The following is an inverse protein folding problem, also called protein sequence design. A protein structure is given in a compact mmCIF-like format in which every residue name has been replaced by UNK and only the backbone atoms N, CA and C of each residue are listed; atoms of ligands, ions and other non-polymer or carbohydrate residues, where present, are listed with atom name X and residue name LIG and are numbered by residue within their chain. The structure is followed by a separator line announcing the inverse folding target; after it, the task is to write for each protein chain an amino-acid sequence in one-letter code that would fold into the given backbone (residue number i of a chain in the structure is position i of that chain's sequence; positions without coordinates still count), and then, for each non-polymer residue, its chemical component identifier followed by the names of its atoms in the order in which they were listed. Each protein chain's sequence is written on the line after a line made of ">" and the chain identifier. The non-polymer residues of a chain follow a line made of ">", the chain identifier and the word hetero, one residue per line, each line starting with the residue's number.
data_IF_886006458229
#
_entry.id   IF_886006458229
#
_cell.length_a   1.000
_cell.length_b   1.000
_cell.length_c   1.000
_cell.angle_alpha   90.00
_cell.angle_beta   90.00
_cell.angle_gamma   90.00
#
_symmetry.space_group_name_H-M   'P 1'
#
loop_
_entity.id
_entity.type
_entity.pdbx_description
1 polymer ?
#
# COMPACT_ATOMS: atom_id res chain seq x y z
N UNK A 1 -5.45 -9.46 -19.60
CA UNK A 1 -4.28 -9.51 -18.80
C UNK A 1 -4.58 -9.70 -17.78
N UNK A 2 -4.53 -10.67 -16.85
CA UNK A 2 -4.71 -11.33 -15.53
C UNK A 2 -4.38 -10.90 -14.60
N UNK A 3 -3.40 -10.44 -14.76
CA UNK A 3 -3.14 -9.60 -13.25
C UNK A 3 -2.96 -8.02 -13.18
N UNK A 4 -3.96 -7.45 -13.71
CA UNK A 4 -4.55 -5.90 -13.75
C UNK A 4 -4.79 -5.40 -12.33
N UNK A 5 -5.09 -6.39 -10.99
CA UNK A 5 -5.10 -6.36 -9.75
C UNK A 5 -4.43 -7.39 -9.00
N UNK A 6 -3.51 -6.97 -8.25
CA UNK A 6 -3.25 -8.91 -7.13
C UNK A 6 -3.77 -8.41 -5.62
N UNK A 7 -4.49 -9.17 -5.48
CA UNK A 7 -5.14 -9.46 -4.55
C UNK A 7 -4.38 -10.35 -3.21
N UNK A 8 -3.56 -9.48 -2.49
CA UNK A 8 -2.60 -10.74 -1.50
C UNK A 8 -3.49 -10.71 0.42
N UNK A 9 -4.81 -10.45 0.30
CA UNK A 9 -5.75 -10.38 1.36
C UNK A 9 -5.34 -11.99 2.37
N UNK A 10 -5.00 -12.77 1.08
CA UNK A 10 -4.89 -14.43 2.01
C UNK A 10 -3.30 -14.46 2.57
N UNK A 11 -2.52 -14.21 1.73
CA UNK A 11 -1.19 -14.47 2.21
C UNK A 11 -0.51 -13.36 3.19
N UNK A 12 -0.72 -14.18 4.62
CA UNK A 12 -0.51 -13.42 5.31
C UNK A 12 1.10 -13.74 6.26
N UNK A 13 1.69 -14.68 6.25
CA UNK A 13 2.52 -15.47 6.67
C UNK A 13 4.00 -15.67 5.94
N UNK A 14 4.06 -16.65 5.21
CA UNK A 14 4.78 -17.96 5.24
C UNK A 14 5.63 -17.80 3.57
N UNK A 15 5.83 -16.90 2.92
CA UNK A 15 6.95 -16.51 1.79
C UNK A 15 6.62 -15.83 0.69
N UNK A 16 7.43 -14.36 1.67
CA UNK A 16 7.29 -13.22 1.15
C UNK A 16 8.83 -13.16 -0.15
N UNK A 17 9.70 -14.09 0.60
CA UNK A 17 10.68 -14.49 -0.32
C UNK A 17 10.56 -15.19 -1.46
N UNK A 18 10.23 -16.12 -1.90
CA UNK A 18 9.49 -16.90 -3.01
C UNK A 18 8.21 -15.55 -3.96
N UNK A 19 7.37 -15.00 -3.27
CA UNK A 19 6.90 -13.98 -3.77
C UNK A 19 7.27 -12.65 -4.56
N UNK A 20 8.97 -12.35 -3.75
CA UNK A 20 9.44 -11.69 -4.34
C UNK A 20 10.23 -11.97 -5.46
N UNK A 21 10.86 -13.13 -5.53
CA UNK A 21 11.66 -13.69 -6.65
C UNK A 21 10.71 -14.13 -7.95
N UNK A 22 9.11 -14.04 -7.33
CA UNK A 22 8.26 -14.86 -8.56
C UNK A 22 8.18 -13.23 -9.00
N UNK A 23 7.57 -12.13 -8.37
CA UNK A 23 7.37 -10.76 -9.14
C UNK A 23 8.67 -10.13 -9.69
N UNK A 24 9.57 -10.92 -9.03
CA UNK A 24 11.19 -10.00 -9.80
C UNK A 24 11.09 -11.03 -11.09
N UNK A 25 11.26 -12.40 -11.07
CA UNK A 25 11.37 -12.58 -12.34
C UNK A 25 10.05 -12.76 -13.41
N UNK A 26 8.64 -12.11 -12.88
CA UNK A 26 7.99 -12.20 -13.50
C UNK A 26 7.40 -11.18 -14.04
N UNK A 27 7.97 -11.02 -15.31
CA UNK A 27 7.52 -9.25 -16.46
C UNK A 27 5.98 -8.77 -16.33
N UNK A 28 5.19 -10.08 -16.25
CA UNK A 28 3.95 -9.93 -15.92
C UNK A 28 3.09 -8.71 -15.48
N UNK A 29 3.39 -8.87 -13.94
CA UNK A 29 3.60 -7.31 -12.87
C UNK A 29 3.68 -5.71 -13.11
N UNK A 30 4.42 -5.43 -14.42
CA UNK A 30 4.62 -4.64 -14.74
C UNK A 30 3.35 -3.54 -15.13
N UNK A 31 2.12 -3.96 -15.38
CA UNK A 31 0.90 -3.52 -16.12
C UNK A 31 -0.35 -3.52 -14.35
N UNK A 32 0.07 -4.08 -13.80
CA UNK A 32 -0.78 -3.97 -12.62
C UNK A 32 -0.92 -2.62 -12.13
N UNK A 33 -2.39 -2.29 -11.71
CA UNK A 33 -2.92 -1.08 -11.60
C UNK A 33 -3.40 -1.11 -10.04
N UNK A 34 -4.40 -2.06 -9.63
CA UNK A 34 -4.59 -2.44 -7.88
C UNK A 34 -4.03 -3.19 -7.28
N UNK A 35 -3.27 -3.20 -5.49
CA UNK A 35 -2.99 -3.78 -4.83
C UNK A 35 -3.54 -3.60 -3.69
N UNK A 36 -4.19 -4.95 -3.27
CA UNK A 36 -4.98 -5.04 -2.12
C UNK A 36 -4.00 -6.02 -1.10
N UNK A 37 -3.97 -5.23 0.05
CA UNK A 37 -3.10 -5.36 1.26
C UNK A 37 -3.74 -5.73 2.59
N UNK A 38 -5.09 -5.92 2.58
CA UNK A 38 -6.40 -6.27 3.19
C UNK A 38 -5.71 -6.84 4.36
N UNK A 39 -6.01 -6.65 6.05
CA UNK A 39 -5.41 -7.44 7.14
C UNK A 39 -4.06 -7.63 6.95
N UNK A 40 -2.99 -7.11 6.28
CA UNK A 40 -1.91 -7.17 6.86
C UNK A 40 -0.94 -6.66 7.88
N UNK A 41 0.60 -7.11 8.18
CA UNK A 41 1.02 -6.32 9.42
C UNK A 41 1.38 -5.42 8.77
N UNK A 42 1.61 -4.19 8.94
CA UNK A 42 2.25 -3.06 8.85
C UNK A 42 3.99 -3.33 8.06
N UNK A 43 5.00 -3.78 8.79
CA UNK A 43 6.00 -4.21 8.62
C UNK A 43 6.15 -4.89 7.24
N UNK A 44 5.08 -6.25 6.85
CA UNK A 44 5.15 -6.76 6.07
C UNK A 44 4.27 -6.33 4.50
N UNK A 45 3.21 -5.20 4.92
CA UNK A 45 2.54 -4.40 3.93
C UNK A 45 3.58 -3.31 3.20
N UNK A 46 4.55 -2.95 4.38
CA UNK A 46 5.57 -1.78 3.84
C UNK A 46 6.95 -2.43 2.74
N UNK A 47 7.42 -4.16 3.30
CA UNK A 47 8.29 -4.99 2.25
C UNK A 47 7.47 -5.17 0.96
N UNK A 48 6.24 -5.67 1.15
CA UNK A 48 5.52 -5.52 -0.34
C UNK A 48 5.16 -4.34 -1.50
N UNK A 49 4.69 -3.27 -0.40
CA UNK A 49 4.94 -1.95 -0.80
C UNK A 49 6.24 -1.36 -1.65
N UNK A 50 7.42 -1.02 -0.92
CA UNK A 50 8.55 -1.41 -1.52
C UNK A 50 8.86 -2.19 -3.00
N UNK A 51 8.48 -3.32 -2.91
CA UNK A 51 8.84 -4.30 -4.07
C UNK A 51 8.14 -3.71 -5.05
N UNK A 52 7.08 -4.11 -4.75
CA UNK A 52 5.79 -3.37 -5.99
C UNK A 52 5.83 -2.18 -6.17
N UNK A 53 6.09 -1.23 -5.55
CA UNK A 53 6.66 0.12 -6.14
C UNK A 53 7.74 0.46 -6.35
N UNK A 54 8.59 -0.17 -6.57
CA UNK A 54 10.22 -0.29 -7.27
C UNK A 54 9.89 -1.17 -8.97
N UNK A 55 8.74 -1.71 -8.69
CA UNK A 55 8.23 -2.54 -10.54
C UNK A 55 7.04 -2.09 -10.86
N UNK A 56 6.40 -1.37 -10.26
CA UNK A 56 5.01 -1.20 -10.60
C UNK A 56 5.11 0.59 -10.82
N UNK A 57 6.23 1.01 -10.25
CA UNK A 57 6.10 2.88 -9.77
C UNK A 57 4.93 3.30 -10.78
N UNK A 58 5.00 3.38 -12.21
CA UNK A 58 3.63 4.28 -12.76
C UNK A 58 2.45 3.87 -12.86
N UNK A 59 2.22 2.58 -12.74
CA UNK A 59 1.07 2.02 -13.36
C UNK A 59 0.12 2.05 -12.31
N UNK A 60 0.50 1.93 -10.77
CA UNK A 60 -0.26 1.89 -9.70
C UNK A 60 -1.11 2.79 -9.39
N UNK A 61 -2.59 2.78 -9.01
CA UNK A 61 -3.60 3.18 -9.43
C UNK A 61 -4.61 3.22 -8.21
N UNK A 62 -4.93 1.90 -7.77
CA UNK A 62 -5.60 1.52 -6.39
C UNK A 62 -4.85 0.76 -5.28
N UNK A 63 -4.74 1.26 -4.10
CA UNK A 63 -4.12 0.47 -2.94
C UNK A 63 -5.42 0.33 -2.06
N UNK A 64 -5.46 -0.88 -1.53
CA UNK A 64 -6.43 -0.75 -0.23
C UNK A 64 -5.24 -1.94 0.83
N UNK A 65 -5.58 -1.02 1.95
CA UNK A 65 -5.06 -1.87 3.28
C UNK A 65 -6.06 -1.55 4.52
N UNK A 66 -6.81 -2.15 3.80
CA UNK A 66 -8.13 -2.07 5.12
C UNK A 66 -7.98 -3.34 6.25
N UNK A 67 -8.20 -2.80 7.45
CA UNK A 67 -7.71 -3.88 8.67
C UNK A 67 -6.61 -4.30 8.66
N UNK A 68 -5.26 -3.52 7.91
CA UNK A 68 -3.99 -3.26 8.27
C UNK A 68 -3.38 -2.57 9.67
N UNK A 69 -2.68 -3.26 10.54
CA UNK A 69 -2.12 -3.03 11.79
C UNK A 69 -0.64 -2.20 11.61
N UNK A 70 -0.68 -1.71 12.35
CA UNK A 70 1.44 -0.98 12.53
C UNK A 70 1.23 -0.05 11.59
N UNK A 71 0.53 0.13 10.55
CA UNK A 71 1.41 1.00 9.52
C UNK A 71 2.15 2.38 9.78
N UNK A 72 3.33 2.21 9.61
CA UNK A 72 4.60 3.07 9.79
C UNK A 72 4.65 4.53 8.74
N UNK A 73 5.02 5.44 9.51
CA UNK A 73 5.60 6.76 8.85
C UNK A 73 5.89 7.17 6.98
N UNK A 74 7.02 5.49 7.56
CA UNK A 74 7.79 5.14 6.35
C UNK A 74 7.27 4.89 5.34
N UNK A 75 6.17 4.05 5.51
CA UNK A 75 4.93 3.17 4.98
C UNK A 75 4.79 4.14 3.73
N UNK A 76 4.08 5.44 4.35
CA UNK A 76 3.40 6.22 3.37
C UNK A 76 4.22 7.34 2.89
N UNK A 77 5.26 7.25 3.49
CA UNK A 77 6.59 8.49 2.88
C UNK A 77 6.67 7.58 1.21
N UNK A 78 7.28 5.96 1.42
CA UNK A 78 7.33 5.31 0.20
C UNK A 78 6.14 4.72 -0.67
N UNK A 79 5.23 5.01 -0.23
CA UNK A 79 3.93 5.59 -0.83
C UNK A 79 3.92 6.69 -1.74
N UNK A 80 4.72 8.02 -1.27
CA UNK A 80 3.96 9.08 -1.79
C UNK A 80 5.51 9.37 -2.73
N UNK A 81 6.63 8.60 -2.79
CA UNK A 81 7.74 8.67 -2.96
C UNK A 81 7.21 7.65 -4.66
N UNK A 82 7.11 6.63 -4.55
CA UNK A 82 7.22 5.41 -5.50
C UNK A 82 5.68 5.24 -5.80
N UNK A 83 4.81 5.68 -5.43
CA UNK A 83 3.05 5.80 -6.30
C UNK A 83 2.42 7.08 -6.36
N UNK A 84 2.94 7.96 -6.94
CA UNK A 84 2.34 8.81 -7.04
C UNK A 84 1.10 9.21 -7.89
N UNK A 85 0.64 8.07 -8.92
CA UNK A 85 -0.17 7.84 -9.55
C UNK A 85 -1.50 7.04 -9.03
N UNK A 86 -1.76 6.61 -7.78
CA UNK A 86 -2.93 5.56 -6.69
C UNK A 86 -4.00 6.92 -6.79
N UNK A 87 -5.16 6.63 -7.49
CA UNK A 87 -6.45 7.45 -7.39
C UNK A 87 -7.31 6.54 -6.46
N UNK A 88 -7.35 5.63 -6.37
CA UNK A 88 -8.14 4.94 -5.24
C UNK A 88 -7.46 4.29 -3.74
N UNK A 89 -7.66 4.78 -2.71
CA UNK A 89 -6.97 4.01 -1.94
C UNK A 89 -8.02 3.78 -0.49
N UNK A 90 -7.97 2.95 -0.02
CA UNK A 90 -8.88 2.34 0.71
C UNK A 90 -7.76 2.23 2.64
N UNK A 91 -7.84 3.21 3.20
CA UNK A 91 -7.32 2.73 4.56
C UNK A 91 -8.34 2.52 5.86
N UNK A 92 -9.31 1.92 5.07
CA UNK A 92 -10.55 1.52 6.60
C UNK A 92 -9.96 0.43 7.79
N UNK A 93 -10.19 1.31 8.84
CA UNK A 93 -10.11 0.94 10.12
C UNK A 93 -8.30 0.06 10.00
N UNK A 94 -7.33 1.15 9.61
CA UNK A 94 -6.19 1.01 9.85
C UNK A 94 -5.64 1.24 11.41
N UNK A 95 -4.65 0.74 11.84
CA UNK A 95 -3.75 0.99 12.88
C UNK A 95 -2.33 2.02 13.01
N UNK A 96 -1.68 2.96 13.65
CA UNK A 96 -0.45 3.05 12.93
C UNK A 96 0.00 3.43 14.20
N UNK A 97 1.43 2.61 14.41
CA UNK A 97 2.41 2.89 15.24
C UNK A 97 2.80 4.01 16.02
N UNK A 98 2.30 5.17 15.73
CA UNK A 98 2.50 6.30 16.45
C UNK A 98 1.86 6.44 17.29
N UNK A 99 3.03 6.17 18.92
CA UNK A 99 2.86 6.51 19.91
C UNK A 99 2.12 7.48 20.84
N UNK A 100 1.14 8.06 19.89
CA UNK A 100 0.17 8.82 20.49
C UNK A 100 -1.47 8.27 19.88
N UNK A 101 -2.11 7.91 20.98
CA UNK A 101 -3.37 7.17 21.10
C UNK A 101 -4.25 7.90 19.88
N UNK A 102 -4.48 6.29 19.48
CA UNK A 102 -6.75 6.61 19.24
C UNK A 102 -7.18 7.84 18.85
N UNK A 103 -7.48 8.22 17.75
CA UNK A 103 -8.31 8.20 17.26
C UNK A 103 -8.18 8.64 15.51
N UNK A 104 -8.76 7.92 14.92
CA UNK A 104 -9.12 8.36 13.03
C UNK A 104 -7.36 8.63 12.06
N UNK A 105 -7.52 7.80 11.21
CA UNK A 105 -6.21 7.87 10.44
C UNK A 105 -6.37 9.82 9.60
N UNK A 106 -6.85 10.06 9.85
CA UNK A 106 -6.78 11.49 9.54
C UNK A 106 -6.61 12.55 10.82
N UNK A 107 -6.41 12.03 12.02
CA UNK A 107 -5.54 12.75 12.99
C UNK A 107 -4.16 12.49 13.03
N UNK A 108 -4.02 11.39 12.51
CA UNK A 108 -2.73 10.95 12.69
C UNK A 108 -1.99 11.53 11.75
N UNK A 109 -0.82 12.61 11.99
CA UNK A 109 -0.10 13.22 11.40
C UNK A 109 0.54 12.73 9.75
N UNK A 110 1.15 11.56 10.24
CA UNK A 110 1.38 10.24 9.39
C UNK A 110 0.70 10.60 7.69
N UNK A 111 -0.55 10.82 7.95
CA UNK A 111 -0.87 10.63 6.17
C UNK A 111 -0.69 12.26 5.66
N UNK A 112 -0.71 13.46 6.57
CA UNK A 112 -0.28 14.50 5.86
C UNK A 112 0.88 14.65 4.47
N UNK A 113 1.93 14.13 5.03
CA UNK A 113 2.81 14.45 3.98
C UNK A 113 2.07 13.66 2.76
N UNK A 114 1.61 12.48 2.87
CA UNK A 114 0.90 11.89 1.43
C UNK A 114 -0.39 12.42 1.00
N UNK A 115 -1.32 12.76 1.56
CA UNK A 115 -2.70 13.64 0.91
C UNK A 115 -2.03 15.36 0.15
N UNK A 116 -0.56 15.97 0.59
CA UNK A 116 -0.22 16.84 0.80
C UNK A 116 0.32 16.45 -1.33
N UNK A 117 1.11 15.62 -0.91
CA UNK A 117 2.16 14.94 -2.45
C UNK A 117 0.70 14.23 -3.37
N UNK A 118 0.02 13.64 -2.95
CA UNK A 118 -0.64 12.43 -3.83
C UNK A 118 -2.40 12.86 -3.98
N UNK A 119 -2.86 13.92 -2.67
CA UNK A 119 -3.97 14.00 -2.55
C UNK A 119 -4.78 14.49 -3.95
N UNK A 120 -4.01 15.18 -4.74
CA UNK A 120 -4.53 15.95 -6.05
C UNK A 120 -4.88 14.56 -6.88
N UNK A 121 -4.75 14.02 -6.91
CA UNK A 121 -5.22 12.53 -8.15
C UNK A 121 -5.95 12.00 -7.23
N UNK A 122 -6.24 11.88 -5.84
CA UNK A 122 -7.10 11.15 -5.29
C UNK A 122 -8.96 10.91 -5.75
N UNK A 123 -9.81 9.93 -6.76
CA UNK A 123 -10.71 10.24 -7.00
C UNK A 123 -11.41 9.18 -6.13
N UNK A 124 -10.55 8.42 -5.18
CA UNK A 124 -11.72 7.84 -3.94
C UNK A 124 -10.52 7.25 -2.71
N UNK A 125 -11.16 7.84 -1.65
CA UNK A 125 -10.50 7.28 -0.25
C UNK A 125 -11.41 7.24 0.71
N UNK A 126 -11.26 5.72 1.24
CA UNK A 126 -11.90 5.07 2.27
C UNK A 126 -11.39 4.90 3.27
N UNK A 127 -12.13 4.98 4.19
CA UNK A 127 -11.75 5.57 6.07
C UNK A 127 -12.49 4.81 6.77
#
# INVERSE_FOLDING_TARGET
>A
MIWNSLDLQTITDVNLNEFFEMMAANQLFLCMKGLNLSGWNGANAERVLDTVATNCRDNLHELSLKNCKNISSQFLQTLSTHCPNIVVLDISSITATSHQNSQSPFAAPVFRPYLEKCGNNLISLNM
#
